data_IF_008565203864
#
_entry.id   IF_008565203864
#
_cell.length_a   1.000
_cell.length_b   1.000
_cell.length_c   1.000
_cell.angle_alpha   90.00
_cell.angle_beta   90.00
_cell.angle_gamma   90.00
#
_symmetry.space_group_name_H-M   'P 1'
#
loop_
_entity.id
_entity.type
_entity.pdbx_description
1 polymer ?
#
# COMPACT_ATOMS: atom_id res chain seq x y z
N UNK A 1 75.42 -63.05 53.45
CA UNK A 1 74.18 -62.85 54.12
C UNK A 1 73.40 -61.14 53.06
N UNK A 2 72.74 -61.65 51.60
CA UNK A 2 72.01 -60.66 51.08
C UNK A 2 70.62 -60.27 52.18
N UNK A 3 70.49 -59.08 52.08
CA UNK A 3 69.36 -58.29 53.06
C UNK A 3 67.96 -58.32 52.53
N UNK A 4 67.96 -58.80 51.40
CA UNK A 4 66.74 -58.90 50.54
C UNK A 4 65.87 -59.97 50.02
N UNK A 5 64.47 -59.88 51.07
CA UNK A 5 63.64 -61.19 51.19
C UNK A 5 62.56 -60.77 49.87
N UNK A 6 62.30 -59.85 48.51
CA UNK A 6 61.56 -59.48 48.08
C UNK A 6 61.84 -59.52 47.20
N UNK A 7 61.12 -60.30 45.66
CA UNK A 7 60.99 -59.96 44.49
C UNK A 7 60.10 -59.08 43.91
N UNK A 8 60.48 -58.39 42.70
CA UNK A 8 59.41 -57.97 42.16
C UNK A 8 59.00 -58.40 40.51
N UNK A 9 57.88 -58.85 40.47
CA UNK A 9 57.50 -59.67 39.24
C UNK A 9 56.46 -58.70 38.48
N UNK A 10 56.66 -57.66 37.50
CA UNK A 10 55.63 -57.02 36.59
C UNK A 10 55.70 -57.09 35.52
N UNK A 11 54.60 -57.34 34.98
CA UNK A 11 53.67 -57.34 33.73
C UNK A 11 53.56 -58.82 33.70
N UNK A 12 53.20 -59.52 34.82
CA UNK A 12 52.82 -60.52 34.41
C UNK A 12 51.57 -61.01 33.44
N UNK A 13 51.74 -61.62 32.33
CA UNK A 13 50.22 -61.78 31.62
C UNK A 13 49.09 -62.59 32.26
N UNK A 14 48.22 -62.93 31.46
CA UNK A 14 47.08 -63.98 32.22
C UNK A 14 47.52 -65.07 31.85
N UNK A 15 47.38 -66.16 32.78
CA UNK A 15 48.09 -67.29 33.05
C UNK A 15 48.18 -67.94 34.23
N UNK A 16 48.59 -69.66 34.12
CA UNK A 16 48.76 -69.88 35.82
C UNK A 16 50.43 -69.69 35.37
N UNK A 17 50.66 -69.49 37.18
CA UNK A 17 52.06 -69.36 37.27
C UNK A 17 52.23 -70.23 39.04
N UNK A 18 53.60 -70.60 38.87
CA UNK A 18 53.74 -71.30 40.12
C UNK A 18 55.24 -70.21 40.38
N UNK A 19 55.10 -69.80 41.79
CA UNK A 19 56.66 -69.65 42.07
C UNK A 19 57.22 -70.18 43.05
N UNK A 20 58.46 -70.43 42.96
CA UNK A 20 59.49 -71.33 43.16
C UNK A 20 60.43 -70.77 44.15
N UNK A 21 60.73 -71.20 45.07
CA UNK A 21 61.96 -70.53 46.17
C UNK A 21 62.29 -71.92 46.79
N UNK A 22 63.73 -71.43 47.18
CA UNK A 22 65.10 -72.41 47.83
C UNK A 22 65.76 -71.10 48.45
N UNK A 23 66.21 -71.70 49.80
CA UNK A 23 67.01 -70.96 50.08
C UNK A 23 68.39 -71.91 50.50
N UNK A 24 69.56 -70.96 51.15
CA UNK A 24 70.97 -71.85 50.96
C UNK A 24 71.25 -71.05 52.03
N UNK A 25 72.25 -71.63 53.23
CA UNK A 25 72.83 -71.29 54.02
C UNK A 25 74.04 -70.77 53.29
N UNK A 26 74.88 -69.40 54.17
CA UNK A 26 75.83 -68.80 54.19
C UNK A 26 76.74 -69.63 53.76
N UNK A 27 76.78 -71.49 54.29
CA UNK A 27 78.41 -71.80 54.36
C UNK A 27 78.12 -73.06 53.31
N UNK A 28 77.24 -72.91 52.74
CA UNK A 28 76.38 -73.01 51.42
C UNK A 28 75.98 -74.77 51.51
N UNK A 29 76.43 -75.75 53.02
CA UNK A 29 75.95 -76.42 53.42
C UNK A 29 74.51 -77.18 53.36
N UNK A 30 73.48 -75.99 53.69
CA UNK A 30 72.33 -76.42 53.70
C UNK A 30 71.22 -76.07 52.44
N UNK A 31 70.58 -76.78 51.85
CA UNK A 31 69.91 -76.36 51.20
C UNK A 31 68.65 -76.62 50.84
N UNK A 32 67.53 -75.57 51.34
CA UNK A 32 66.37 -75.91 51.75
C UNK A 32 65.32 -76.70 50.99
N UNK A 33 64.40 -77.82 50.77
CA UNK A 33 63.61 -78.28 49.56
C UNK A 33 63.05 -77.35 48.90
N UNK A 34 62.55 -77.06 47.84
CA UNK A 34 61.88 -76.30 46.62
C UNK A 34 60.52 -76.32 47.49
N UNK A 35 60.25 -74.89 48.12
CA UNK A 35 59.16 -74.36 48.25
C UNK A 35 58.09 -73.74 47.12
N UNK A 36 56.87 -73.99 46.78
CA UNK A 36 56.49 -74.03 45.90
C UNK A 36 54.59 -73.00 46.10
N UNK A 37 54.34 -71.72 45.42
CA UNK A 37 53.05 -71.29 45.87
C UNK A 37 52.76 -71.15 44.40
N UNK A 38 51.22 -72.31 43.55
CA UNK A 38 50.63 -71.31 42.71
C UNK A 38 49.54 -70.33 42.83
N UNK A 39 49.56 -69.61 41.90
CA UNK A 39 48.20 -68.09 41.73
C UNK A 39 47.94 -68.34 40.30
N UNK A 40 46.92 -67.67 39.94
CA UNK A 40 46.83 -67.98 38.59
C UNK A 40 45.82 -66.56 38.20
N UNK A 41 46.37 -65.90 37.09
CA UNK A 41 45.95 -64.28 36.72
C UNK A 41 45.22 -64.38 35.96
N UNK A 42 43.46 -63.89 36.41
CA UNK A 42 42.47 -63.98 35.01
C UNK A 42 42.57 -63.11 33.78
N UNK A 43 42.53 -63.18 32.62
CA UNK A 43 42.40 -61.81 32.05
C UNK A 43 41.52 -61.03 32.17
N UNK A 44 41.88 -59.99 32.06
CA UNK A 44 41.22 -58.65 31.86
C UNK A 44 40.12 -58.70 31.31
N UNK A 45 39.22 -58.19 31.10
CA UNK A 45 37.73 -58.23 29.96
C UNK A 45 38.28 -57.73 28.95
N UNK A 46 38.94 -56.64 28.16
CA UNK A 46 39.56 -56.34 27.48
C UNK A 46 41.09 -57.42 26.89
N UNK A 47 41.32 -58.23 27.41
CA UNK A 47 42.55 -59.36 26.93
C UNK A 47 41.60 -60.80 26.09
N UNK A 48 40.01 -60.64 26.57
CA UNK A 48 39.46 -61.56 25.83
C UNK A 48 38.95 -61.27 24.34
N UNK A 49 38.77 -62.38 23.61
CA UNK A 49 38.74 -62.40 22.25
C UNK A 49 37.57 -61.72 21.99
N UNK A 50 36.27 -61.86 22.73
CA UNK A 50 34.91 -61.14 22.73
C UNK A 50 34.74 -59.99 22.33
N UNK A 51 36.04 -59.31 23.64
CA UNK A 51 35.96 -57.60 23.34
C UNK A 51 36.11 -57.13 21.66
N UNK A 52 37.30 -58.05 21.50
CA UNK A 52 38.10 -57.35 19.87
C UNK A 52 36.96 -57.66 19.17
N UNK A 53 35.88 -58.61 18.97
CA UNK A 53 34.56 -58.99 18.17
C UNK A 53 33.57 -57.78 18.30
N UNK A 54 33.53 -57.45 19.57
CA UNK A 54 32.87 -56.29 19.93
C UNK A 54 32.92 -55.36 19.09
N UNK A 55 33.94 -54.62 19.69
CA UNK A 55 35.12 -53.23 18.83
C UNK A 55 35.23 -53.97 17.47
N UNK A 56 35.29 -54.70 16.45
CA UNK A 56 35.26 -55.11 15.55
C UNK A 56 33.96 -54.71 14.79
N UNK A 57 32.80 -55.18 15.58
CA UNK A 57 31.85 -55.18 15.37
C UNK A 57 31.12 -53.88 15.25
N UNK A 58 31.51 -53.01 16.23
CA UNK A 58 31.44 -51.70 15.83
C UNK A 58 31.86 -50.83 15.32
N UNK A 59 32.55 -51.04 14.65
CA UNK A 59 33.50 -50.47 13.50
C UNK A 59 32.47 -50.79 12.46
N UNK A 60 32.54 -51.93 11.80
CA UNK A 60 31.83 -52.27 10.78
C UNK A 60 30.35 -51.88 10.38
N UNK A 61 29.58 -51.96 12.07
CA UNK A 61 28.31 -52.16 12.36
C UNK A 61 27.97 -50.70 12.14
N UNK A 62 28.80 -49.32 12.99
CA UNK A 62 28.38 -48.32 13.25
C UNK A 62 28.66 -47.53 11.84
N UNK A 63 29.32 -47.81 11.21
CA UNK A 63 29.24 -46.72 9.76
C UNK A 63 27.73 -47.18 9.38
N UNK A 64 27.39 -48.53 8.80
CA UNK A 64 26.18 -48.54 7.94
C UNK A 64 25.06 -48.06 8.73
N UNK A 65 24.89 -48.66 10.41
CA UNK A 65 24.07 -47.76 10.89
C UNK A 65 23.64 -46.64 11.02
N UNK A 66 25.01 -45.71 10.80
CA UNK A 66 24.99 -44.16 10.50
C UNK A 66 24.67 -43.89 9.31
N UNK A 67 25.05 -44.30 8.03
CA UNK A 67 24.63 -44.16 6.90
C UNK A 67 23.04 -44.18 6.73
N UNK A 68 22.44 -45.02 7.04
CA UNK A 68 20.86 -45.36 6.88
C UNK A 68 20.32 -44.39 7.82
N UNK A 69 20.79 -44.08 8.94
CA UNK A 69 19.96 -42.82 9.72
C UNK A 69 20.34 -41.47 9.32
N UNK A 70 21.39 -41.23 8.63
CA UNK A 70 21.90 -40.23 8.10
C UNK A 70 20.52 -40.19 6.79
N UNK A 71 20.57 -40.49 5.67
CA UNK A 71 19.68 -41.02 4.54
C UNK A 71 18.03 -40.34 4.90
N UNK A 72 17.78 -41.41 6.39
CA UNK A 72 16.42 -40.56 6.62
C UNK A 72 16.44 -39.83 7.07
N UNK A 73 17.25 -38.99 7.95
CA UNK A 73 17.26 -37.58 8.07
C UNK A 73 16.97 -36.28 7.59
N UNK A 74 18.04 -36.61 6.16
CA UNK A 74 18.28 -35.79 4.77
C UNK A 74 16.83 -35.83 3.61
N UNK A 75 15.94 -37.02 3.89
CA UNK A 75 14.95 -37.07 3.11
C UNK A 75 13.84 -36.32 3.89
N UNK A 76 14.04 -36.10 5.75
CA UNK A 76 12.68 -35.73 5.91
C UNK A 76 13.04 -34.30 5.82
N UNK A 77 14.50 -33.92 6.36
CA UNK A 77 14.66 -32.31 5.73
C UNK A 77 14.38 -31.81 4.37
N UNK A 78 14.46 -32.63 3.65
CA UNK A 78 14.38 -32.16 2.29
C UNK A 78 13.30 -32.00 2.19
N UNK A 79 12.20 -33.15 2.35
CA UNK A 79 10.46 -33.13 2.64
C UNK A 79 9.73 -31.56 3.32
N UNK A 80 10.62 -31.29 4.02
CA UNK A 80 9.73 -30.16 5.24
C UNK A 80 10.13 -29.02 4.44
N UNK A 81 11.64 -28.86 4.02
CA UNK A 81 12.16 -27.49 3.19
C UNK A 81 11.49 -27.04 2.00
N UNK A 82 10.93 -28.89 1.18
CA UNK A 82 10.18 -28.28 -0.13
C UNK A 82 8.64 -28.02 0.47
N UNK A 83 8.18 -28.20 1.41
CA UNK A 83 7.00 -28.02 1.80
C UNK A 83 6.64 -26.97 2.33
N UNK A 84 7.83 -26.16 3.29
CA UNK A 84 8.16 -24.88 3.56
C UNK A 84 8.07 -23.94 2.56
N UNK A 85 8.91 -24.14 1.25
CA UNK A 85 8.98 -23.53 0.28
C UNK A 85 7.95 -23.11 -0.40
N UNK A 86 6.87 -24.11 -0.81
CA UNK A 86 5.93 -24.55 -0.99
C UNK A 86 4.51 -23.13 -0.50
N UNK A 87 4.86 -23.81 1.20
CA UNK A 87 3.87 -23.05 1.50
C UNK A 87 3.97 -21.36 1.62
N UNK A 88 5.89 -20.99 2.07
CA UNK A 88 5.78 -19.36 1.71
C UNK A 88 5.41 -18.92 0.07
N UNK A 89 5.97 -19.80 -0.62
CA UNK A 89 5.26 -19.30 -1.89
C UNK A 89 3.66 -19.14 -2.39
N UNK A 90 3.15 -19.96 -2.05
CA UNK A 90 1.92 -19.94 -2.45
C UNK A 90 1.14 -17.99 -1.18
N UNK A 91 2.29 -18.26 -0.07
CA UNK A 91 1.74 -17.11 1.00
C UNK A 91 2.01 -16.12 -0.48
N UNK A 92 3.23 -16.12 -0.62
CA UNK A 92 3.57 -15.00 -1.23
C UNK A 92 2.78 -14.52 -2.63
N UNK A 93 2.32 -15.75 -2.99
CA UNK A 93 1.56 -15.36 -4.33
C UNK A 93 0.40 -15.16 -4.12
N UNK A 94 -0.58 -15.31 -2.70
CA UNK A 94 -1.37 -14.97 -2.20
C UNK A 94 -1.27 -12.95 -2.07
N UNK A 95 -0.58 -12.72 -1.15
CA UNK A 95 -0.25 -11.25 -0.87
C UNK A 95 0.08 -10.68 -2.07
N UNK A 96 0.81 -10.94 -2.88
CA UNK A 96 0.40 -10.77 -4.45
C UNK A 96 -0.41 -10.04 -5.35
N UNK A 97 -1.38 -11.12 -5.15
CA UNK A 97 -2.24 -11.29 -6.13
C UNK A 97 -3.60 -10.16 -4.83
N UNK A 98 -3.13 -9.64 -3.59
CA UNK A 98 -4.08 -9.16 -2.89
C UNK A 98 -3.29 -7.80 -2.59
N UNK A 99 -2.24 -7.33 -3.33
CA UNK A 99 -1.62 -5.79 -3.04
C UNK A 99 -1.81 -6.00 -4.23
N UNK A 100 -2.05 -6.27 -5.34
CA UNK A 100 -2.66 -6.51 -6.92
C UNK A 100 -3.66 -5.71 -7.26
N UNK A 101 -4.92 -6.72 -6.21
CA UNK A 101 -6.47 -6.25 -5.86
C UNK A 101 -6.24 -4.79 -5.18
N UNK A 102 -5.45 -4.54 -4.23
CA UNK A 102 -5.94 -3.06 -3.81
C UNK A 102 -5.57 -2.06 -4.43
N UNK A 103 -4.28 -2.39 -5.45
CA UNK A 103 -3.56 -1.23 -5.99
C UNK A 103 -4.31 -1.13 -7.22
N UNK A 104 -5.52 -1.69 -7.47
CA UNK A 104 -6.48 -1.65 -8.76
C UNK A 104 -7.88 -0.75 -8.61
N UNK A 105 -8.23 -1.46 -6.92
CA UNK A 105 -9.50 -0.50 -6.29
C UNK A 105 -8.91 0.69 -6.21
N UNK A 106 -7.70 1.18 -5.51
CA UNK A 106 -7.26 2.05 -5.08
C UNK A 106 -7.02 3.28 -6.50
N UNK A 107 -6.27 2.90 -7.77
CA UNK A 107 -6.77 3.27 -8.95
C UNK A 107 -8.06 3.93 -9.19
N UNK A 108 -9.09 3.04 -9.23
CA UNK A 108 -10.17 3.07 -9.48
C UNK A 108 -11.17 3.87 -9.13
N UNK A 109 -10.54 4.12 -7.43
CA UNK A 109 -11.35 4.87 -6.56
C UNK A 109 -10.61 6.52 -6.49
N UNK A 110 -9.46 6.37 -7.10
CA UNK A 110 -8.76 7.47 -7.40
C UNK A 110 -9.44 8.09 -8.60
N UNK A 111 -10.04 7.58 -9.50
CA UNK A 111 -10.19 8.23 -11.06
C UNK A 111 -11.92 8.50 -10.33
N UNK A 112 -13.00 7.69 -9.90
CA UNK A 112 -14.01 8.21 -9.50
C UNK A 112 -14.03 9.80 -8.65
N UNK A 113 -13.06 9.66 -7.81
CA UNK A 113 -12.48 11.04 -7.03
C UNK A 113 -12.73 12.35 -7.82
N UNK A 114 -11.20 12.25 -8.57
CA UNK A 114 -11.37 13.38 -10.08
C UNK A 114 -12.33 13.31 -10.69
N UNK A 115 -12.81 12.66 -11.40
CA UNK A 115 -14.32 12.43 -12.11
C UNK A 115 -15.25 13.67 -11.19
N UNK A 116 -15.57 13.07 -9.70
CA UNK A 116 -16.22 13.43 -9.01
C UNK A 116 -15.72 15.41 -8.90
N UNK A 117 -14.74 15.12 -8.87
CA UNK A 117 -14.13 17.16 -8.38
C UNK A 117 -14.19 17.18 -9.78
N UNK A 118 -14.54 16.65 -10.71
CA UNK A 118 -14.28 17.60 -12.03
C UNK A 118 -15.91 17.93 -12.31
N UNK A 119 -16.74 17.04 -11.93
CA UNK A 119 -18.30 17.16 -11.73
C UNK A 119 -18.58 18.81 -11.10
N UNK A 120 -18.41 18.60 -9.92
CA UNK A 120 -18.10 19.75 -9.12
C UNK A 120 -17.56 20.86 -9.47
N UNK A 121 -16.52 21.27 -9.80
CA UNK A 121 -16.16 22.30 -10.34
C UNK A 121 -16.67 22.65 -11.84
N UNK A 122 -17.28 22.07 -12.41
CA UNK A 122 -18.08 22.06 -13.99
C UNK A 122 -19.75 22.58 -13.69
N UNK A 123 -20.01 22.15 -12.02
CA UNK A 123 -21.21 22.96 -11.71
C UNK A 123 -20.99 23.61 -10.46
N UNK A 124 -20.03 24.17 -10.43
CA UNK A 124 -19.80 25.62 -9.70
C UNK A 124 -19.93 26.40 -10.46
N UNK A 125 -18.66 26.13 -11.95
CA UNK A 125 -18.75 27.79 -13.06
C UNK A 125 -19.71 27.37 -13.78
N UNK A 126 -20.91 26.65 -13.75
CA UNK A 126 -21.86 26.43 -14.22
C UNK A 126 -23.12 27.44 -13.79
N UNK A 127 -22.86 27.39 -11.87
CA UNK A 127 -23.51 28.18 -11.46
C UNK A 127 -23.70 29.56 -11.43
N UNK A 128 -22.25 29.85 -11.55
CA UNK A 128 -21.50 31.32 -11.91
C UNK A 128 -21.91 31.76 -13.22
N UNK A 129 -22.17 31.24 -13.73
CA UNK A 129 -22.06 30.98 -15.64
C UNK A 129 -23.83 31.98 -15.64
N UNK A 130 -24.82 31.04 -14.85
CA UNK A 130 -26.10 31.62 -14.60
C UNK A 130 -26.09 32.24 -13.74
N UNK A 131 -25.82 32.90 -12.71
CA UNK A 131 -25.73 33.37 -11.70
C UNK A 131 -25.45 34.97 -13.23
N UNK A 132 -24.53 35.33 -14.05
CA UNK A 132 -24.29 35.81 -14.35
C UNK A 132 -25.50 36.58 -15.98
N UNK A 133 -25.35 35.53 -16.57
CA UNK A 133 -26.71 35.69 -17.17
C UNK A 133 -27.62 36.04 -16.96
N UNK A 134 -28.48 35.45 -15.56
CA UNK A 134 -29.48 35.89 -14.57
C UNK A 134 -29.47 37.35 -14.40
N UNK A 135 -28.35 38.05 -14.05
CA UNK A 135 -28.24 39.41 -13.92
C UNK A 135 -28.38 40.10 -14.81
N UNK A 136 -27.29 39.85 -16.61
CA UNK A 136 -27.91 40.46 -17.12
C UNK A 136 -29.28 40.34 -18.07
N UNK A 137 -29.91 38.87 -17.76
CA UNK A 137 -31.22 38.99 -18.76
C UNK A 137 -32.07 39.73 -17.39
N UNK A 138 -31.93 39.90 -16.28
CA UNK A 138 -32.72 40.87 -15.37
C UNK A 138 -32.67 42.71 -15.72
N UNK A 139 -31.45 42.73 -16.17
CA UNK A 139 -30.90 44.41 -16.57
C UNK A 139 -31.55 44.05 -18.04
N UNK A 140 -31.88 43.50 -18.85
CA UNK A 140 -32.38 43.73 -20.24
C UNK A 140 -33.73 43.39 -19.84
N UNK A 141 -34.09 43.21 -19.30
CA UNK A 141 -35.62 43.02 -18.96
C UNK A 141 -36.42 43.87 -18.64
N UNK A 142 -35.51 44.78 -17.42
CA UNK A 142 -35.88 45.95 -16.60
C UNK A 142 -36.20 47.27 -17.84
N UNK A 143 -34.57 47.15 -18.33
CA UNK A 143 -34.03 48.05 -19.43
C UNK A 143 -35.86 47.87 -20.75
N UNK A 144 -36.12 46.71 -21.19
CA UNK A 144 -36.99 46.99 -22.10
C UNK A 144 -38.17 47.22 -21.44
N UNK A 145 -39.06 47.10 -20.15
CA UNK A 145 -40.06 47.03 -19.58
C UNK A 145 -40.11 49.14 -19.56
N UNK A 146 -38.84 49.46 -18.95
CA UNK A 146 -38.92 51.19 -19.10
C UNK A 146 -39.10 51.39 -20.59
N UNK A 147 -38.21 50.73 -21.74
CA UNK A 147 -38.25 51.52 -23.32
C UNK A 147 -39.92 51.75 -23.46
N UNK A 148 -40.48 50.33 -23.32
CA UNK A 148 -42.11 49.97 -23.63
C UNK A 148 -42.94 51.29 -22.55
N UNK A 149 -42.54 51.12 -21.33
CA UNK A 149 -43.31 52.19 -20.60
C UNK A 149 -43.09 53.83 -21.07
N UNK A 150 -41.73 54.07 -21.71
CA UNK A 150 -41.77 55.43 -22.07
C UNK A 150 -42.07 55.07 -23.49
N UNK A 151 -42.28 54.17 -24.51
CA UNK A 151 -42.97 54.32 -25.89
C UNK A 151 -44.51 54.25 -25.83
N UNK A 152 -45.07 53.65 -24.77
CA UNK A 152 -46.73 53.76 -24.52
C UNK A 152 -47.28 55.75 -23.53
N UNK A 153 -45.94 56.09 -23.25
CA UNK A 153 -46.26 57.81 -22.80
C UNK A 153 -45.87 59.25 -24.12
N UNK A 154 -45.34 58.29 -25.37
CA UNK A 154 -45.27 59.16 -26.09
C UNK A 154 -46.61 59.03 -26.87
N UNK A 155 -47.11 59.89 -27.18
CA UNK A 155 -48.58 60.20 -28.29
C UNK A 155 -48.58 60.76 -29.59
N UNK A 156 -48.30 59.56 -29.92
CA UNK A 156 -48.02 59.88 -31.62
C UNK A 156 -49.01 60.44 -32.26
N UNK A 157 -50.42 60.28 -31.40
CA UNK A 157 -51.19 60.84 -32.28
C UNK A 157 -51.96 62.08 -32.59
N UNK A 158 -51.32 62.55 -31.26
CA UNK A 158 -51.36 64.17 -31.36
C UNK A 158 -50.63 64.94 -32.20
N UNK A 159 -49.58 64.40 -32.47
CA UNK A 159 -49.06 64.46 -33.83
C UNK A 159 -49.11 64.55 -35.31
N UNK A 160 -49.92 63.49 -35.29
CA UNK A 160 -50.64 62.87 -36.29
C UNK A 160 -51.42 63.39 -36.24
N UNK A 161 -52.40 63.72 -35.62
CA UNK A 161 -53.69 65.14 -35.80
C UNK A 161 -53.24 66.33 -35.61
N UNK A 162 -52.14 66.94 -35.50
CA UNK A 162 -51.81 68.00 -35.55
C UNK A 162 -51.45 68.45 -37.17
N UNK A 163 -50.51 67.36 -38.02
CA UNK A 163 -50.33 67.56 -38.84
C UNK A 163 -51.21 67.17 -40.15
N UNK A 164 -52.59 66.21 -39.62
CA UNK A 164 -53.22 66.40 -40.73
C UNK A 164 -54.84 67.82 -41.15
N UNK A 165 -54.41 68.07 -39.60
CA UNK A 165 -55.48 69.64 -39.32
C UNK A 165 -54.43 70.68 -40.27
N UNK A 166 -53.23 70.42 -40.40
CA UNK A 166 -52.22 71.59 -41.38
C UNK A 166 -52.70 71.30 -42.51
N UNK A 167 -52.90 69.97 -43.09
CA UNK A 167 -52.92 69.39 -43.91
C UNK A 167 -53.94 69.22 -44.80
N UNK A 168 -55.39 69.49 -44.24
CA UNK A 168 -56.40 69.53 -44.42
C UNK A 168 -57.00 71.26 -44.67
N UNK A 169 -56.03 72.16 -44.14
CA UNK A 169 -56.08 72.91 -44.98
C UNK A 169 -55.81 73.79 -46.11
N UNK A 170 -56.74 74.64 -47.15
CA UNK A 170 -56.27 74.54 -48.52
C UNK A 170 -55.40 76.28 -48.60
N UNK A 171 -55.88 76.98 -47.54
CA UNK A 171 -54.78 78.50 -47.15
C UNK A 171 -54.72 78.65 -46.27
N UNK A 172 -52.99 77.96 -45.93
CA UNK A 172 -52.20 78.14 -44.29
C UNK A 172 -52.28 79.76 -43.88
N UNK A 173 -51.96 79.95 -44.59
CA UNK A 173 -51.54 81.89 -43.71
C UNK A 173 -53.37 82.63 -43.10
N UNK A 174 -54.14 81.89 -43.67
CA UNK A 174 -56.08 81.89 -42.88
C UNK A 174 -55.83 81.72 -42.02
N UNK A 175 -55.66 80.25 -41.87
CA UNK A 175 -55.56 79.03 -40.57
C UNK A 175 -55.30 79.56 -39.47
N UNK A 176 -53.38 80.09 -39.87
CA UNK A 176 -52.63 80.77 -38.69
C UNK A 176 -53.35 82.02 -38.20
N UNK A 177 -53.87 82.51 -38.78
CA UNK A 177 -54.55 83.82 -38.07
C UNK A 177 -55.69 83.25 -37.20
N UNK A 178 -56.57 82.06 -37.35
CA UNK A 178 -57.71 81.63 -36.48
C UNK A 178 -56.96 81.51 -35.59
N UNK A 179 -57.87 80.58 -34.10
CA UNK A 179 -57.54 80.61 -32.60
C UNK A 179 -57.13 79.25 -32.79
N UNK A 180 -57.30 78.23 -33.35
CA UNK A 180 -56.66 77.06 -33.71
C UNK A 180 -55.23 77.35 -34.10
N UNK A 181 -54.94 77.50 -35.27
CA UNK A 181 -53.44 77.68 -36.22
C UNK A 181 -52.81 78.21 -34.72
N UNK A 182 -52.97 79.36 -34.20
CA UNK A 182 -52.27 79.84 -33.25
C UNK A 182 -51.76 79.09 -32.49
N UNK A 183 -52.24 77.77 -31.74
CA UNK A 183 -51.87 76.94 -31.07
C UNK A 183 -50.87 75.83 -31.27
N UNK A 184 -50.98 76.33 -32.50
CA UNK A 184 -49.94 74.84 -33.35
C UNK A 184 -48.24 74.82 -33.13
N UNK A 185 -47.99 76.40 -33.41
CA UNK A 185 -46.36 76.46 -32.80
C UNK A 185 -46.04 76.21 -31.09
N UNK A 186 -46.77 76.51 -30.83
CA UNK A 186 -46.84 76.46 -28.54
C UNK A 186 -47.05 75.26 -28.58
N UNK A 187 -47.64 74.29 -29.27
CA UNK A 187 -48.13 72.70 -29.12
C UNK A 187 -46.55 72.28 -29.48
N UNK A 188 -46.71 72.36 -30.27
CA UNK A 188 -45.27 71.71 -30.98
C UNK A 188 -43.76 71.72 -30.29
N UNK A 189 -43.44 73.44 -30.01
CA UNK A 189 -42.95 73.60 -29.06
C UNK A 189 -42.70 73.03 -27.37
N UNK A 190 -43.61 72.83 -26.61
CA UNK A 190 -43.98 72.37 -25.96
C UNK A 190 -43.95 70.32 -26.08
N UNK A 191 -44.11 70.27 -27.20
CA UNK A 191 -44.23 69.07 -26.97
C UNK A 191 -42.54 68.41 -27.63
N UNK A 192 -41.99 69.55 -27.85
CA UNK A 192 -40.52 69.03 -28.45
C UNK A 192 -39.96 69.19 -26.95
N UNK A 193 -40.10 70.39 -26.31
CA UNK A 193 -39.39 70.37 -25.00
C UNK A 193 -39.84 68.75 -23.90
N UNK A 194 -41.18 68.67 -24.06
CA UNK A 194 -41.53 67.33 -23.35
C UNK A 194 -40.33 66.47 -23.49
N UNK A 195 -40.37 66.07 -24.97
CA UNK A 195 -39.60 64.89 -25.75
C UNK A 195 -37.94 64.98 -25.45
N UNK A 196 -37.62 66.31 -25.39
CA UNK A 196 -36.24 66.61 -25.11
C UNK A 196 -35.78 66.36 -23.94
N UNK A 197 -36.69 66.83 -22.68
CA UNK A 197 -36.22 66.46 -21.25
C UNK A 197 -36.82 65.12 -20.78
N UNK A 198 -37.51 64.56 -21.69
CA UNK A 198 -37.22 62.86 -21.21
C UNK A 198 -36.27 62.02 -21.92
N UNK A 199 -35.73 62.50 -23.08
CA UNK A 199 -34.57 61.85 -23.74
C UNK A 199 -33.05 62.50 -22.96
N UNK A 200 -32.90 63.34 -22.10
CA UNK A 200 -31.93 63.43 -21.03
C UNK A 200 -32.11 62.19 -19.84
N UNK A 201 -33.54 62.55 -19.48
CA UNK A 201 -32.98 60.89 -18.33
C UNK A 201 -33.25 59.57 -18.68
N UNK A 202 -32.78 59.00 -20.25
CA UNK A 202 -32.58 57.77 -21.22
C UNK A 202 -31.16 57.87 -20.90
N UNK A 203 -30.31 58.82 -20.83
CA UNK A 203 -28.55 58.76 -20.89
C UNK A 203 -28.06 58.86 -19.71
N UNK A 204 -28.44 59.04 -18.32
CA UNK A 204 -28.27 58.87 -17.47
C UNK A 204 -28.45 57.44 -17.08
#
# INVERSE_FOLDING_TARGET
>A
AGTRRIGFYNNLGPGDYRFLVRAQSDDGTLVSELTDLSFRIQPKFFQTKWFFFGLLLLVVLGPVLFGLSRERYLRRRSQWLEATVTERTRALEMANNNLEQTANTLRSTQRQLVDAAHMAGMAEIATDVLHNVGNTLNSVNVSSAMIDQYADEIRPDLLIHTAELIQSQTNLAHFFEGKQGKLIPDFLLAFSKTLRERKIHLQE
#
